data_IF_719586167299
#
_entry.id   IF_719586167299
#
_cell.length_a   1.000
_cell.length_b   1.000
_cell.length_c   1.000
_cell.angle_alpha   90.00
_cell.angle_beta   90.00
_cell.angle_gamma   90.00
#
_symmetry.space_group_name_H-M   'P 1'
#
loop_
_entity.id
_entity.type
_entity.pdbx_description
1 polymer ?
#
# COMPACT_ATOMS: atom_id res chain seq x y z
N UNK A 1 -20.11 9.06 14.73
CA UNK A 1 -19.79 9.07 13.01
C UNK A 1 -18.18 8.95 13.30
N UNK A 2 -17.75 7.81 12.53
CA UNK A 2 -16.53 7.64 11.95
C UNK A 2 -15.90 8.81 10.96
N UNK A 3 -15.56 9.54 11.27
CA UNK A 3 -15.36 10.52 10.25
C UNK A 3 -13.59 9.96 9.77
N UNK A 4 -13.38 10.02 8.95
CA UNK A 4 -12.05 10.18 8.20
C UNK A 4 -11.57 8.84 7.54
N UNK A 5 -11.88 8.32 6.75
CA UNK A 5 -11.14 7.58 5.11
C UNK A 5 -9.14 8.53 5.29
N UNK A 6 -8.58 8.51 6.23
CA UNK A 6 -7.22 9.08 5.66
C UNK A 6 -6.92 8.15 4.35
N UNK A 7 -6.67 9.19 3.30
CA UNK A 7 -6.79 9.07 2.53
C UNK A 7 -5.28 7.98 1.91
N UNK A 8 -5.33 6.75 1.48
CA UNK A 8 -4.47 6.00 0.73
C UNK A 8 -4.48 6.04 -0.01
N UNK A 9 -3.01 6.20 -0.33
CA UNK A 9 -2.66 6.63 -2.10
C UNK A 9 -3.22 6.09 -3.41
N UNK A 10 -3.68 7.05 -3.92
CA UNK A 10 -4.78 7.02 -5.08
C UNK A 10 -4.32 6.08 -6.19
N UNK A 11 -4.60 5.55 -6.53
CA UNK A 11 -4.60 4.25 -7.82
C UNK A 11 -3.54 5.11 -8.66
N UNK A 12 -3.42 6.40 -9.78
CA UNK A 12 -2.98 7.50 -10.06
C UNK A 12 -1.45 7.82 -9.58
N UNK A 13 -1.32 7.76 -8.18
CA UNK A 13 -0.49 8.01 -7.81
C UNK A 13 0.57 6.71 -7.36
N UNK A 14 -0.14 5.46 -7.33
CA UNK A 14 0.81 4.35 -7.03
C UNK A 14 1.07 4.15 -8.91
N UNK A 15 0.55 4.72 -9.91
CA UNK A 15 1.26 4.42 -11.67
C UNK A 15 2.48 4.87 -11.37
N UNK A 16 2.28 6.59 -11.43
CA UNK A 16 3.04 7.29 -11.30
C UNK A 16 4.46 7.24 -10.65
N UNK A 17 4.22 6.31 -9.55
CA UNK A 17 5.50 5.84 -8.88
C UNK A 17 6.82 5.26 -9.40
N UNK A 18 7.91 5.26 -9.34
CA UNK A 18 8.61 4.44 -9.96
C UNK A 18 8.64 3.03 -8.99
N UNK A 19 9.54 2.14 -9.47
CA UNK A 19 9.88 0.73 -9.22
C UNK A 19 9.85 0.73 -7.29
N UNK A 20 11.12 1.78 -6.91
CA UNK A 20 12.11 1.62 -5.82
C UNK A 20 10.73 2.84 -4.49
N UNK A 21 10.19 3.42 -5.19
CA UNK A 21 9.60 4.34 -4.06
C UNK A 21 8.17 3.59 -3.82
N UNK A 22 7.21 2.26 -4.77
CA UNK A 22 6.59 1.75 -4.48
C UNK A 22 6.99 0.59 -3.54
N UNK A 23 8.12 0.07 -3.42
CA UNK A 23 8.86 -1.12 -2.97
C UNK A 23 8.96 -0.26 -1.20
N UNK A 24 9.69 1.52 -1.19
CA UNK A 24 9.98 1.52 -0.21
C UNK A 24 8.45 1.68 0.66
N UNK A 25 7.30 2.26 -0.07
CA UNK A 25 6.41 2.96 0.07
C UNK A 25 5.35 1.36 0.89
N UNK A 26 5.23 0.11 0.40
CA UNK A 26 5.20 -0.97 0.83
C UNK A 26 5.92 -1.55 2.16
N UNK A 27 7.23 -1.23 2.48
CA UNK A 27 7.95 -1.90 3.17
C UNK A 27 7.22 -0.73 4.60
N UNK A 28 6.82 0.19 4.53
CA UNK A 28 6.17 1.69 5.68
C UNK A 28 4.84 0.89 5.74
N UNK A 29 3.39 0.36 4.50
CA UNK A 29 2.85 -0.07 5.05
C UNK A 29 2.41 -1.16 5.95
N UNK A 30 3.44 -1.98 5.52
CA UNK A 30 3.94 -3.36 6.60
C UNK A 30 4.29 -3.68 8.36
N UNK A 31 5.11 -2.38 8.51
CA UNK A 31 5.54 -1.87 9.44
C UNK A 31 4.05 -1.15 10.36
N UNK A 32 3.29 -0.01 9.55
CA UNK A 32 2.19 0.15 10.36
C UNK A 32 0.87 -0.84 10.08
N UNK A 33 1.01 -1.97 9.51
CA UNK A 33 0.05 -2.77 9.76
C UNK A 33 0.06 -3.71 10.83
N UNK A 34 1.64 -4.13 10.86
CA UNK A 34 2.38 -4.38 12.47
C UNK A 34 1.82 -3.09 13.41
N UNK A 35 1.87 -2.57 13.58
CA UNK A 35 1.57 -1.52 14.63
C UNK A 35 -0.03 -1.33 14.88
N UNK A 36 -0.48 -1.61 13.80
CA UNK A 36 -2.39 -1.61 13.60
C UNK A 36 -3.06 -2.79 14.76
N UNK A 37 -2.10 -4.05 14.24
CA UNK A 37 -2.63 -5.16 14.60
C UNK A 37 -2.15 -4.95 15.84
N UNK A 38 -1.30 -4.70 16.59
CA UNK A 38 -0.99 -4.66 17.54
C UNK A 38 -1.85 -3.69 19.18
N UNK A 39 -2.01 -2.82 18.31
CA UNK A 39 -3.03 -1.83 18.94
C UNK A 39 -4.59 -1.97 18.93
N UNK A 40 -5.14 -3.38 18.12
CA UNK A 40 -6.35 -4.34 17.57
C UNK A 40 -6.87 -2.84 17.09
N UNK A 41 -6.10 -2.35 15.99
CA UNK A 41 -6.92 -1.53 15.40
C UNK A 41 -7.53 -2.01 13.32
N UNK A 42 -8.52 -2.88 13.72
CA UNK A 42 -8.68 -4.43 12.68
C UNK A 42 -8.74 -3.17 11.56
N UNK A 43 -10.05 -1.95 11.36
CA UNK A 43 -10.32 -2.07 10.11
C UNK A 43 -9.27 -0.72 9.71
N UNK A 44 -8.51 0.22 10.65
CA UNK A 44 -7.18 0.16 9.68
C UNK A 44 -5.92 -1.23 9.02
N UNK A 45 -6.08 -1.88 9.94
CA UNK A 45 -5.28 -3.45 9.38
C UNK A 45 -5.68 -3.96 8.09
N UNK A 46 -7.07 -3.64 7.95
CA UNK A 46 -8.13 -3.81 6.65
C UNK A 46 -7.85 -3.17 5.68
N UNK A 47 -7.70 -1.54 5.65
CA UNK A 47 -7.28 -0.66 4.73
C UNK A 47 -6.30 -0.86 4.17
N UNK A 48 -5.03 -0.86 5.38
CA UNK A 48 -3.47 -1.56 5.48
C UNK A 48 -3.38 -2.32 4.14
N UNK A 49 -3.72 -3.72 4.62
CA UNK A 49 -3.81 -4.82 3.25
C UNK A 49 -4.25 -4.74 2.15
N UNK A 50 -5.16 -3.87 1.63
CA UNK A 50 -5.64 -3.72 0.45
C UNK A 50 -4.90 -2.67 -0.35
N UNK A 51 -4.03 -1.50 0.59
CA UNK A 51 -3.65 -0.88 0.18
C UNK A 51 -2.27 -1.47 -0.48
N UNK A 52 -1.59 -2.51 0.30
CA UNK A 52 -0.12 -3.10 0.15
C UNK A 52 -0.49 -3.97 -1.02
N UNK A 53 -2.42 -4.95 -1.15
CA UNK A 53 -2.37 -5.66 -2.62
C UNK A 53 -2.32 -4.77 -4.11
N UNK A 54 -2.74 -3.55 -3.84
CA UNK A 54 -2.47 -2.68 -4.79
C UNK A 54 -1.39 -2.36 -5.22
N UNK A 55 -0.36 -2.03 -4.43
CA UNK A 55 1.35 -1.43 -4.85
C UNK A 55 1.75 -2.67 -5.11
N UNK A 56 1.60 -4.00 -4.75
CA UNK A 56 2.15 -5.36 -5.07
C UNK A 56 2.29 -5.73 -6.47
N UNK A 57 0.78 -5.03 -7.06
CA UNK A 57 0.12 -5.69 -8.13
C UNK A 57 0.84 -4.46 -9.44
N UNK A 58 1.19 -3.06 -8.77
CA UNK A 58 1.79 -2.03 -9.12
C UNK A 58 3.01 -2.72 -9.28
N UNK A 59 4.30 -2.89 -8.40
CA UNK A 59 5.47 -3.32 -9.03
C UNK A 59 5.48 -4.79 -9.56
N UNK A 60 4.71 -5.75 -9.93
CA UNK A 60 4.53 -7.20 -10.53
C UNK A 60 4.87 -6.53 -11.92
N UNK A 61 3.41 -5.67 -12.85
CA UNK A 61 3.50 -4.92 -13.30
C UNK A 61 4.43 -4.42 -14.27
N UNK A 62 5.29 -3.41 -13.05
CA UNK A 62 6.62 -2.63 -13.63
C UNK A 62 7.68 -3.65 -13.61
N UNK A 63 7.79 -4.64 -13.20
CA UNK A 63 8.79 -5.41 -13.19
C UNK A 63 8.57 -6.41 -14.88
N UNK A 64 6.92 -7.18 -14.98
CA UNK A 64 6.68 -7.47 -16.31
C UNK A 64 7.41 -6.79 -18.02
N UNK A 65 6.72 -5.50 -17.29
CA UNK A 65 7.17 -4.76 -18.86
C UNK A 65 8.78 -4.00 -19.10
N UNK A 66 9.73 -4.86 -17.85
CA UNK A 66 11.32 -4.06 -17.88
C UNK A 66 11.98 -5.93 -18.99
N UNK A 67 10.82 -6.79 -19.20
CA UNK A 67 11.57 -8.09 -19.90
C UNK A 67 10.57 -8.06 -20.87
N UNK A 68 10.12 -7.54 -21.38
CA UNK A 68 9.00 -7.41 -23.17
C UNK A 68 9.99 -6.09 -23.53
#
# INVERSE_FOLDING_TARGET
>A
MYLGRVPGMGLEEIQNKTYEELKDHYISLKVELKVARINFEFERAMDLKEEMELIYKALSNKKEKKTS
#
